data_IF_593764036675
#
_entry.id   IF_593764036675
#
_cell.length_a   1.000
_cell.length_b   1.000
_cell.length_c   1.000
_cell.angle_alpha   90.00
_cell.angle_beta   90.00
_cell.angle_gamma   90.00
#
_symmetry.space_group_name_H-M   'P 1'
#
loop_
_entity.id
_entity.type
_entity.pdbx_description
1 polymer ?
#
# COMPACT_ATOMS: atom_id res chain seq x y z
N UNK A 1 16.30 2.20 18.41
CA UNK A 1 17.27 1.93 17.24
C UNK A 1 18.31 1.12 17.46
N UNK A 2 19.08 1.95 17.82
CA UNK A 2 20.69 2.00 18.66
C UNK A 2 20.45 0.30 19.57
N UNK A 3 19.81 0.80 20.61
CA UNK A 3 19.23 -0.73 21.69
C UNK A 3 19.20 -2.09 20.73
N UNK A 4 18.09 -2.25 19.79
CA UNK A 4 17.61 -2.93 18.88
C UNK A 4 18.89 -3.64 18.06
N UNK A 5 19.58 -2.61 17.41
CA UNK A 5 20.89 -2.93 16.86
C UNK A 5 21.82 -3.28 17.83
N UNK A 6 22.31 -3.36 18.81
CA UNK A 6 22.83 -3.66 19.97
C UNK A 6 22.38 -5.15 20.18
N UNK A 7 21.57 -5.39 20.75
CA UNK A 7 20.31 -6.40 20.98
C UNK A 7 20.37 -7.86 20.04
N UNK A 8 20.51 -7.60 18.50
CA UNK A 8 20.72 -8.02 17.44
C UNK A 8 21.68 -8.26 16.68
N UNK A 9 23.10 -7.73 17.40
CA UNK A 9 24.71 -7.89 16.97
C UNK A 9 24.41 -7.08 15.11
N UNK A 10 23.89 -5.85 15.29
CA UNK A 10 23.26 -5.77 13.16
C UNK A 10 23.91 -4.45 13.35
N UNK A 11 24.34 -3.33 12.23
CA UNK A 11 24.55 -2.33 12.63
C UNK A 11 23.43 -0.74 12.56
N UNK A 12 23.20 0.08 13.06
CA UNK A 12 22.47 1.15 13.10
C UNK A 12 21.63 1.12 11.88
N UNK A 13 22.65 1.01 10.67
CA UNK A 13 22.56 1.32 9.30
C UNK A 13 21.46 -0.22 8.75
N UNK A 14 21.89 -1.27 8.92
CA UNK A 14 20.89 -2.51 8.69
C UNK A 14 19.10 -1.95 9.36
N UNK A 15 19.33 -1.79 10.69
CA UNK A 15 18.10 -2.04 11.38
C UNK A 15 17.71 -0.60 10.66
N UNK A 16 17.75 0.78 10.15
CA UNK A 16 17.23 1.51 9.34
C UNK A 16 16.72 0.86 7.82
N UNK A 17 17.48 0.29 7.30
CA UNK A 17 17.21 -0.68 5.58
C UNK A 17 16.41 -1.65 5.88
N UNK A 18 16.25 -2.23 6.71
CA UNK A 18 14.84 -3.15 7.55
C UNK A 18 13.60 -2.57 7.62
N UNK A 19 14.14 -1.28 8.65
CA UNK A 19 12.21 -1.06 8.79
C UNK A 19 11.95 -0.01 7.57
N UNK A 20 12.94 0.29 6.63
CA UNK A 20 12.40 1.43 5.45
C UNK A 20 12.26 0.47 4.40
N UNK A 21 12.71 -0.77 4.45
CA UNK A 21 12.00 -1.96 3.07
C UNK A 21 10.63 -2.67 3.46
N UNK A 22 10.50 -2.07 5.01
CA UNK A 22 9.28 -2.66 5.37
C UNK A 22 8.03 -1.91 4.98
N UNK A 23 8.26 -0.50 5.56
CA UNK A 23 7.40 0.56 5.33
C UNK A 23 7.14 0.79 3.55
N UNK A 24 8.33 0.63 2.61
CA UNK A 24 8.41 0.27 0.91
C UNK A 24 7.57 -0.63 0.49
N UNK A 25 7.65 -2.02 1.14
CA UNK A 25 6.70 -3.05 0.87
C UNK A 25 5.14 -2.89 1.02
N UNK A 26 4.87 -2.25 2.18
CA UNK A 26 3.75 -1.75 2.33
C UNK A 26 3.13 -0.94 1.41
N UNK A 27 3.75 0.28 0.94
CA UNK A 27 3.69 1.20 -0.03
C UNK A 27 3.25 0.76 -1.12
N UNK A 28 4.17 0.02 -1.35
CA UNK A 28 4.38 -0.55 -3.15
C UNK A 28 2.95 -1.99 -3.05
N UNK A 29 2.48 -2.63 -2.34
CA UNK A 29 1.60 -3.40 -2.23
C UNK A 29 0.21 -2.67 -2.06
N UNK A 30 0.13 -1.49 -1.13
CA UNK A 30 -0.48 -1.00 -0.83
C UNK A 30 -1.11 0.58 -2.67
N UNK A 31 0.11 0.64 -3.36
CA UNK A 31 -0.03 1.22 -4.94
C UNK A 31 -0.54 -0.01 -6.08
N UNK A 32 -0.13 -1.01 -5.85
CA UNK A 32 0.04 -1.95 -6.97
C UNK A 32 -1.60 -2.67 -6.70
N UNK A 33 -2.06 -2.79 -5.75
CA UNK A 33 -3.75 -2.97 -5.38
C UNK A 33 -4.69 -1.88 -5.76
N UNK A 34 -4.11 -0.55 -5.54
CA UNK A 34 -4.48 0.52 -6.04
C UNK A 34 -4.87 1.10 -7.66
N UNK A 35 -3.32 0.67 -8.61
CA UNK A 35 -3.05 0.57 -9.97
C UNK A 35 -3.80 -0.49 -10.72
N UNK A 36 -3.75 -1.45 -10.32
CA UNK A 36 -4.19 -2.49 -11.11
C UNK A 36 -5.34 -3.19 -11.16
N UNK A 37 -5.93 -3.48 -9.77
CA UNK A 37 -6.77 -4.32 -9.41
C UNK A 37 -7.83 -3.40 -8.25
N UNK A 38 -7.85 -2.48 -8.16
CA UNK A 38 -8.12 -1.30 -7.14
C UNK A 38 -9.21 -1.97 -5.49
N UNK A 39 -8.25 -3.21 -5.71
CA UNK A 39 -8.99 -4.10 -4.26
C UNK A 39 -8.09 -3.84 -3.22
N UNK A 40 -7.36 -2.89 -2.69
CA UNK A 40 -6.78 -3.13 -1.52
C UNK A 40 -7.52 -2.07 -0.71
N UNK A 41 -8.01 -2.60 0.68
CA UNK A 41 -8.56 -2.52 1.38
C UNK A 41 -7.18 -1.87 2.30
N UNK A 42 -6.86 -3.02 2.90
CA UNK A 42 -6.15 -2.77 4.52
C UNK A 42 -5.12 -3.93 4.59
N UNK A 43 -3.82 -3.11 5.03
CA UNK A 43 -2.98 -4.45 5.32
C UNK A 43 -2.90 -4.53 7.09
N UNK A 44 -2.90 -5.99 7.84
CA UNK A 44 -2.76 -5.58 9.40
C UNK A 44 -1.62 -5.89 9.36
N UNK A 45 -0.62 -5.26 10.32
CA UNK A 45 0.82 -5.68 10.77
C UNK A 45 0.54 -6.22 12.26
N UNK A 46 0.11 -7.06 12.71
CA UNK A 46 0.40 -7.79 13.84
C UNK A 46 1.03 -7.34 14.92
N UNK A 47 0.36 -7.00 16.30
CA UNK A 47 0.98 -6.19 17.09
C UNK A 47 1.26 -4.74 16.78
N UNK A 48 0.91 -3.85 15.46
CA UNK A 48 1.31 -2.80 15.28
C UNK A 48 -0.25 -2.08 14.84
N UNK A 49 -1.30 -2.69 14.03
CA UNK A 49 -2.53 -2.43 13.69
C UNK A 49 -2.31 -2.44 12.25
N UNK A 50 -3.86 -1.49 12.09
CA UNK A 50 -4.50 -1.66 10.49
C UNK A 50 -3.87 -0.65 9.59
N UNK A 51 -3.40 -0.61 8.43
CA UNK A 51 -3.11 0.08 7.34
C UNK A 51 -4.17 0.26 6.35
N UNK A 52 -4.83 1.04 6.04
CA UNK A 52 -5.92 1.13 5.17
C UNK A 52 -6.36 2.26 4.65
N UNK A 53 -6.70 2.12 3.01
CA UNK A 53 -6.41 3.52 2.36
C UNK A 53 -7.85 4.72 2.55
N UNK A 54 -7.67 5.46 2.82
CA UNK A 54 -8.46 6.54 3.36
C UNK A 54 -10.09 6.62 2.50
N UNK A 55 -11.42 6.49 2.73
CA UNK A 55 -12.40 6.12 1.97
C UNK A 55 -12.53 7.26 0.89
N UNK A 56 -12.41 8.62 0.86
CA UNK A 56 -12.41 9.61 0.15
C UNK A 56 -11.67 9.08 -0.94
N UNK A 57 -10.16 8.38 -0.91
CA UNK A 57 -9.42 8.33 -1.88
C UNK A 57 -10.11 6.51 -2.84
N UNK A 58 -10.88 5.83 -1.75
CA UNK A 58 -11.23 4.77 -2.17
C UNK A 58 -12.44 4.49 -3.16
N UNK A 59 -12.95 6.31 -3.09
CA UNK A 59 -14.15 6.55 -3.46
C UNK A 59 -13.81 7.13 -4.86
N UNK A 60 -12.47 7.79 -5.26
CA UNK A 60 -12.17 8.76 -6.40
C UNK A 60 -12.02 7.38 -7.16
N UNK A 61 -11.42 6.63 -7.14
CA UNK A 61 -10.69 5.25 -7.80
C UNK A 61 -11.82 4.88 -8.37
N UNK A 62 -12.99 4.62 -7.58
CA UNK A 62 -13.74 4.12 -7.86
C UNK A 62 -14.60 4.53 -9.05
N UNK A 63 -14.60 5.78 -8.85
CA UNK A 63 -15.27 6.70 -9.99
C UNK A 63 -14.98 6.74 -11.53
N UNK A 64 -13.67 6.58 -11.30
CA UNK A 64 -12.59 6.39 -12.79
C UNK A 64 -12.53 5.55 -13.08
N UNK A 65 -12.86 4.27 -12.94
CA UNK A 65 -12.83 3.21 -13.07
C UNK A 65 -14.39 2.68 -13.82
N UNK A 66 -15.44 3.14 -12.65
CA UNK A 66 -16.42 3.50 -13.63
C UNK A 66 -16.82 4.13 -15.01
N UNK A 67 -16.09 5.74 -14.95
CA UNK A 67 -16.02 6.47 -16.41
C UNK A 67 -15.52 5.74 -17.28
N UNK A 68 -13.96 5.08 -16.70
CA UNK A 68 -13.34 4.21 -17.93
C UNK A 68 -14.04 2.70 -18.37
N UNK A 69 -15.21 2.36 -17.98
CA UNK A 69 -15.78 1.64 -18.12
C UNK A 69 -17.14 2.07 -19.04
N UNK A 70 -17.85 2.66 -19.13
CA UNK A 70 -19.13 3.68 -19.96
C UNK A 70 -18.26 4.05 -20.94
N UNK A 71 -17.36 4.79 -21.15
CA UNK A 71 -16.54 4.85 -22.49
C UNK A 71 -16.00 3.68 -23.25
N UNK A 72 -15.74 2.64 -22.61
CA UNK A 72 -15.93 1.46 -23.42
C UNK A 72 -16.89 0.77 -24.37
N UNK A 73 -18.21 1.41 -23.79
CA UNK A 73 -19.43 0.65 -24.30
C UNK A 73 -20.60 1.46 -25.86
N UNK A 74 -19.75 3.02 -25.95
CA UNK A 74 -20.49 3.70 -26.84
C UNK A 74 -19.46 3.51 -27.73
N UNK A 75 -18.75 2.58 -28.11
CA UNK A 75 -18.33 2.24 -29.39
C UNK A 75 -18.29 0.92 -30.30
N UNK A 76 -19.54 0.62 -30.02
CA UNK A 76 -20.24 -0.45 -30.49
C UNK A 76 -21.63 -0.50 -30.82
N UNK A 77 -21.47 0.31 -32.10
CA UNK A 77 -22.86 0.52 -32.35
C UNK A 77 -22.58 0.90 -34.13
#
# INVERSE_FOLDING_TARGET
MEETASEHGVTLSQVKDIANSMFEFVAEIMSEGDRKGLNFAEIRLMRWGVFKVKEGRRRHFKRLQDERNKGTDEGSG
#
